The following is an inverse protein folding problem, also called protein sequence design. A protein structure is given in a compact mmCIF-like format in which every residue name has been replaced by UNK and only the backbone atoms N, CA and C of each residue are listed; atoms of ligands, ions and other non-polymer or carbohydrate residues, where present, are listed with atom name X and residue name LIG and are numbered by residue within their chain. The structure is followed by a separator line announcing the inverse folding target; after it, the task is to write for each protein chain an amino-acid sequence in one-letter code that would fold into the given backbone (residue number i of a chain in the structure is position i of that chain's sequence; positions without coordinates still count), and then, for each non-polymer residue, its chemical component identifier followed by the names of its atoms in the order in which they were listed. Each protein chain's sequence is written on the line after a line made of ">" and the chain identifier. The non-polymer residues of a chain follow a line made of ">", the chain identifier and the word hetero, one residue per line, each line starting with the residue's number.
data_IF_401064085308
#
_entry.id   IF_401064085308
#
_cell.length_a   1.000
_cell.length_b   1.000
_cell.length_c   1.000
_cell.angle_alpha   90.00
_cell.angle_beta   90.00
_cell.angle_gamma   90.00
#
_symmetry.space_group_name_H-M   'P 1'
#
loop_
_entity.id
_entity.type
_entity.pdbx_description
1 polymer ?
#
# COMPACT_ATOMS: atom_id res chain seq x y z
N UNK A 1 -7.31 4.41 -19.12
CA UNK A 1 -7.70 2.25 -18.88
C UNK A 1 -5.92 2.70 -18.79
N UNK A 2 -6.65 2.38 -17.50
CA UNK A 2 -4.80 1.07 -16.69
C UNK A 2 -4.58 0.22 -17.58
N UNK A 3 -3.13 -0.15 -18.09
CA UNK A 3 -3.09 -1.31 -18.87
C UNK A 3 -3.12 -2.52 -18.25
N UNK A 4 -3.33 -3.30 -18.41
CA UNK A 4 -3.13 -4.87 -17.60
C UNK A 4 -2.09 -5.04 -17.05
N UNK A 5 -0.56 -4.89 -17.91
CA UNK A 5 0.90 -4.59 -17.69
C UNK A 5 1.36 -3.60 -16.52
N UNK A 6 0.71 -2.80 -16.41
CA UNK A 6 0.77 -1.55 -15.68
C UNK A 6 0.58 -2.27 -13.87
N UNK A 7 -1.05 -2.89 -14.23
CA UNK A 7 -1.62 -3.37 -13.08
C UNK A 7 -0.66 -4.18 -12.38
N UNK A 8 -0.75 -4.98 -13.47
CA UNK A 8 0.44 -6.52 -12.95
C UNK A 8 2.23 -5.91 -12.59
N UNK A 9 2.34 -4.72 -13.19
CA UNK A 9 3.85 -4.35 -12.52
C UNK A 9 3.24 -4.24 -11.01
N UNK A 10 2.25 -2.69 -10.56
CA UNK A 10 1.63 -2.19 -9.17
C UNK A 10 1.81 -3.70 -8.53
N UNK A 11 1.08 -4.77 -8.95
CA UNK A 11 0.95 -5.95 -8.07
C UNK A 11 1.91 -6.42 -7.50
N UNK A 12 2.94 -6.83 -8.41
CA UNK A 12 4.46 -7.06 -7.91
C UNK A 12 4.97 -5.82 -7.03
N UNK A 13 5.04 -4.75 -7.15
CA UNK A 13 5.57 -3.88 -6.37
C UNK A 13 4.86 -3.67 -5.26
N UNK A 14 3.59 -4.22 -4.48
CA UNK A 14 2.90 -4.21 -3.30
C UNK A 14 2.96 -5.82 -3.03
N UNK A 15 3.81 -6.55 -3.86
CA UNK A 15 4.10 -8.06 -2.83
C UNK A 15 5.66 -7.68 -2.41
N UNK A 16 6.12 -6.83 -3.07
CA UNK A 16 7.35 -6.92 -2.78
C UNK A 16 7.76 -5.99 -1.85
N UNK A 17 7.10 -4.73 -1.23
CA UNK A 17 6.89 -3.31 -0.50
C UNK A 17 7.21 -4.24 0.81
N UNK A 18 8.99 -3.78 1.66
CA UNK A 18 8.97 -4.39 2.82
C UNK A 18 7.95 -3.93 3.79
N UNK A 19 7.29 -3.34 3.28
CA UNK A 19 5.94 -2.76 4.70
C UNK A 19 4.61 -3.49 4.40
N UNK A 20 4.77 -4.18 3.49
CA UNK A 20 3.35 -5.23 3.11
C UNK A 20 2.90 -5.81 4.50
N UNK A 21 1.85 -6.11 4.69
CA UNK A 21 2.05 -7.59 5.76
C UNK A 21 1.70 -8.92 4.99
N UNK A 22 1.69 -10.06 5.94
CA UNK A 22 1.84 -11.41 5.00
C UNK A 22 0.12 -11.31 3.96
N UNK A 23 -0.37 -11.28 4.80
CA UNK A 23 -2.05 -11.56 4.05
C UNK A 23 -1.89 -11.04 2.95
N UNK A 24 -1.98 -9.53 2.50
CA UNK A 24 -2.57 -8.64 1.63
C UNK A 24 -0.92 -9.23 0.61
N UNK A 25 -0.09 -9.42 1.15
CA UNK A 25 1.56 -9.96 0.43
C UNK A 25 0.77 -11.29 -0.36
N UNK A 26 0.28 -12.43 0.27
CA UNK A 26 -0.25 -13.57 -0.41
C UNK A 26 -1.39 -13.41 -1.38
N UNK A 27 -2.13 -12.70 -1.34
CA UNK A 27 -3.19 -11.86 -2.07
C UNK A 27 -3.05 -11.83 -3.20
N UNK A 28 -2.04 -10.65 -3.22
CA UNK A 28 -1.32 -10.20 -4.95
C UNK A 28 -0.06 -11.55 -5.46
N UNK A 29 0.21 -12.02 -4.66
CA UNK A 29 0.95 -13.52 -5.34
C UNK A 29 0.26 -14.27 -5.79
N UNK A 30 -0.99 -14.17 -5.26
CA UNK A 30 -2.34 -15.36 -6.06
C UNK A 30 -2.75 -14.59 -7.09
N UNK A 31 -3.05 -13.21 -6.56
CA UNK A 31 -3.36 -12.83 -8.51
C UNK A 31 -2.51 -12.50 -9.18
N UNK A 32 -1.49 -12.55 -9.18
CA UNK A 32 -0.17 -12.38 -10.00
C UNK A 32 -0.25 -14.19 -10.70
N UNK A 33 -0.25 -14.94 -9.72
CA UNK A 33 -0.32 -16.20 -10.21
C UNK A 33 -1.40 -16.61 -10.99
N UNK A 34 -2.63 -16.16 -10.74
CA UNK A 34 -3.58 -16.63 -11.48
C UNK A 34 -3.93 -15.53 -12.95
N UNK A 35 -2.63 -14.68 -13.78
CA UNK A 35 -2.62 -13.70 -14.34
C UNK A 35 -3.42 -14.72 -15.75
N UNK A 36 -4.26 -14.06 -16.25
CA UNK A 36 -4.33 -15.10 -18.16
C UNK A 36 -5.62 -16.24 -17.60
N UNK A 37 -5.74 -16.43 -15.93
CA UNK A 37 -6.88 -17.40 -16.17
C UNK A 37 -8.30 -16.72 -15.64
N UNK A 38 -9.54 -17.94 -15.19
CA UNK A 38 -10.84 -17.28 -14.99
C UNK A 38 -10.67 -16.81 -13.84
N UNK A 39 -9.89 -17.38 -13.18
CA UNK A 39 -9.80 -16.93 -11.27
C UNK A 39 -9.52 -15.20 -11.42
N UNK A 40 -9.25 -14.73 -11.77
CA UNK A 40 -8.20 -13.27 -12.22
C UNK A 40 -9.29 -12.29 -11.47
N UNK A 41 -10.49 -12.01 -11.79
CA UNK A 41 -11.26 -11.68 -11.99
C UNK A 41 -12.09 -11.21 -10.88
N UNK A 42 -12.03 -12.74 -9.46
CA UNK A 42 -12.56 -12.96 -8.37
C UNK A 42 -11.57 -12.50 -7.29
N UNK A 43 -10.36 -12.47 -7.91
CA UNK A 43 -9.12 -12.14 -7.04
C UNK A 43 -8.92 -10.76 -7.27
N UNK A 44 -9.37 -10.32 -8.47
CA UNK A 44 -9.28 -8.86 -8.40
C UNK A 44 -10.05 -7.83 -7.58
N UNK A 45 -11.31 -8.42 -7.20
CA UNK A 45 -12.54 -8.04 -6.28
C UNK A 45 -11.82 -8.14 -4.95
N UNK A 46 -11.40 -9.57 -4.74
CA UNK A 46 -10.93 -9.65 -3.12
C UNK A 46 -9.60 -8.70 -3.07
N UNK A 47 -8.48 -8.46 -4.15
CA UNK A 47 -7.59 -7.40 -4.05
C UNK A 47 -8.02 -5.91 -3.44
N UNK A 48 -8.64 -5.94 -4.45
CA UNK A 48 -9.88 -4.54 -4.66
C UNK A 48 -10.31 -4.22 -3.03
N UNK A 49 -11.14 -4.67 -2.15
CA UNK A 49 -11.43 -4.86 -1.15
C UNK A 49 -10.37 -5.00 0.15
N UNK A 50 -9.56 -5.35 -0.22
CA UNK A 50 -7.98 -5.52 0.76
C UNK A 50 -7.64 -4.39 0.75
N UNK A 51 -7.73 -3.60 -0.29
CA UNK A 51 -6.61 -2.27 -0.54
C UNK A 51 -6.99 -1.41 0.34
N UNK A 52 -9.03 -1.23 -0.04
CA UNK A 52 -9.50 -0.31 0.87
C UNK A 52 -9.46 -0.43 2.16
N UNK A 53 -9.15 -1.47 2.68
CA UNK A 53 -9.16 -1.35 3.94
C UNK A 53 -7.49 -1.75 4.32
N UNK A 54 -6.46 -1.39 3.85
CA UNK A 54 -5.08 -1.28 3.65
C UNK A 54 -4.38 -0.14 3.79
N UNK A 55 -5.15 0.05 2.61
CA UNK A 55 -4.22 1.81 1.75
C UNK A 55 -4.38 2.66 3.26
N UNK A 56 -3.93 2.77 3.96
CA UNK A 56 -3.84 3.83 5.15
C UNK A 56 -3.89 5.30 4.57
N UNK A 57 -4.60 6.62 5.02
CA UNK A 57 -4.27 8.27 5.30
C UNK A 57 -3.23 8.50 5.48
N UNK A 58 -2.59 9.72 5.11
CA UNK A 58 -1.41 9.90 5.56
C UNK A 58 -2.15 10.73 7.10
N UNK A 59 -3.19 10.65 7.58
CA UNK A 59 -3.53 10.95 9.00
C UNK A 59 -4.30 10.26 9.82
N UNK A 60 -4.40 9.11 9.68
CA UNK A 60 -4.25 7.87 9.74
C UNK A 60 -2.77 7.29 10.53
N UNK A 61 -1.96 7.30 9.84
CA UNK A 61 -0.48 6.94 10.40
C UNK A 61 0.44 7.91 11.26
N UNK A 62 0.33 9.46 11.16
CA UNK A 62 0.73 9.91 11.79
C UNK A 62 0.71 9.74 13.21
N UNK A 63 -0.33 9.64 13.95
CA UNK A 63 -0.41 9.59 15.13
C UNK A 63 0.93 8.21 15.33
N UNK A 64 0.85 7.28 14.76
CA UNK A 64 1.87 6.04 14.87
C UNK A 64 3.14 6.66 14.56
N UNK A 65 3.82 7.28 13.89
CA UNK A 65 4.79 7.68 13.87
C UNK A 65 5.03 8.59 14.80
N UNK A 66 4.45 9.24 15.26
CA UNK A 66 4.81 10.68 16.88
C UNK A 66 4.82 9.66 18.12
N UNK A 67 4.67 8.31 18.07
CA UNK A 67 4.57 6.90 18.77
C UNK A 67 5.42 6.54 19.69
N UNK A 68 5.63 5.85 20.90
CA UNK A 68 6.72 5.11 21.30
C UNK A 68 6.86 3.57 20.84
N UNK A 69 5.82 3.46 20.02
CA UNK A 69 5.74 2.30 19.38
C UNK A 69 6.45 2.23 18.21
N UNK A 70 6.48 3.57 17.13
CA UNK A 70 6.73 3.60 16.52
C UNK A 70 8.71 3.65 16.19
N UNK A 71 9.17 4.44 17.42
CA UNK A 71 10.44 4.51 17.98
C UNK A 71 10.71 3.16 18.32
N UNK A 72 9.63 2.12 19.03
CA UNK A 72 10.08 0.72 19.01
C UNK A 72 10.12 0.19 17.80
N UNK A 73 9.62 0.33 16.54
CA UNK A 73 9.39 -0.37 15.66
C UNK A 73 10.90 0.46 14.49
N UNK A 74 11.42 1.33 14.31
CA UNK A 74 12.54 1.66 13.84
C UNK A 74 13.36 2.30 14.43
N UNK A 75 13.69 2.55 15.39
CA UNK A 75 14.50 3.53 16.60
C UNK A 75 13.85 4.70 16.00
N UNK A 76 14.60 5.55 17.46
CA UNK A 76 14.33 6.95 17.60
C UNK A 76 14.76 8.00 16.16
N UNK A 77 15.75 8.07 15.58
CA UNK A 77 16.29 8.42 14.37
C UNK A 77 15.18 8.27 12.97
N UNK A 78 15.01 7.00 13.04
CA UNK A 78 13.96 6.82 12.05
C UNK A 78 12.63 6.97 11.96
N UNK A 79 12.04 6.79 13.56
CA UNK A 79 10.45 7.03 13.81
C UNK A 79 10.70 8.71 13.32
N UNK A 80 11.49 9.52 13.96
CA UNK A 80 10.95 11.49 13.64
C UNK A 80 11.48 11.17 12.44
N UNK A 81 12.15 11.06 11.69
CA UNK A 81 12.17 11.20 9.92
C UNK A 81 11.05 10.86 9.19
N UNK A 82 10.38 9.20 9.58
CA UNK A 82 8.75 8.82 9.04
C UNK A 82 7.93 10.36 9.72
N UNK A 83 8.01 10.41 10.47
CA UNK A 83 7.17 11.53 11.43
C UNK A 83 6.82 13.11 10.25
N UNK A 84 8.04 13.53 10.02
CA UNK A 84 8.65 14.41 9.47
C UNK A 84 8.21 14.73 7.90
N UNK A 85 8.70 12.93 7.32
CA UNK A 85 8.14 12.81 5.79
C UNK A 85 6.79 13.21 6.13
N UNK A 86 6.15 12.22 6.82
CA UNK A 86 3.98 12.13 7.20
C UNK A 86 3.62 13.72 6.88
N UNK A 87 4.26 14.54 7.78
CA UNK A 87 4.06 15.68 7.82
C UNK A 87 3.99 16.65 6.63
N UNK A 88 5.39 16.51 5.93
CA UNK A 88 5.56 17.13 4.56
C UNK A 88 4.44 16.53 3.39
N UNK A 89 4.33 15.06 3.23
CA UNK A 89 3.42 14.48 2.60
C UNK A 89 2.09 15.38 2.56
N UNK A 90 2.04 15.59 3.98
CA UNK A 90 0.39 16.04 4.54
C UNK A 90 0.28 17.53 3.41
N UNK A 91 1.05 18.56 3.48
CA UNK A 91 1.57 19.36 3.72
C UNK A 91 1.63 19.98 1.88
N UNK A 92 2.35 18.97 1.59
CA UNK A 92 1.95 18.88 -0.01
C UNK A 92 0.60 18.35 -0.90
N UNK A 93 -0.92 18.10 0.03
CA UNK A 93 -2.09 17.64 0.16
C UNK A 93 -1.63 16.27 -0.44
N UNK A 94 -0.78 15.43 -0.14
CA UNK A 94 -0.72 13.64 -0.34
C UNK A 94 -2.17 13.11 0.88
N UNK A 95 -2.72 12.50 -0.08
CA UNK A 95 -3.56 11.54 0.75
C UNK A 95 -3.41 10.13 1.87
N UNK A 96 -2.36 9.96 0.85
CA UNK A 96 -2.08 8.35 1.29
C UNK A 96 -0.88 8.03 2.18
N UNK A 97 -0.37 7.49 2.98
CA UNK A 97 1.04 6.77 3.81
C UNK A 97 1.92 6.83 2.69
N UNK A 98 2.66 6.99 2.85
CA UNK A 98 3.85 7.19 1.96
C UNK A 98 4.92 5.87 1.60
N UNK A 99 4.55 4.84 2.25
CA UNK A 99 5.10 3.65 2.77
C UNK A 99 4.66 2.91 0.82
N UNK A 100 5.84 1.83 0.39
CA UNK A 100 5.98 1.30 -0.60
C UNK A 100 4.54 0.65 -1.10
N UNK A 101 3.91 -0.07 0.32
CA UNK A 101 2.91 -0.57 -0.03
C UNK A 101 1.36 0.50 0.12
N UNK A 102 1.85 1.11 0.56
CA UNK A 102 0.67 1.97 0.55
C UNK A 102 0.09 2.93 -0.96
N UNK A 103 1.51 3.07 -1.75
CA UNK A 103 1.88 4.12 -2.57
C UNK A 103 1.65 2.92 -3.75
N UNK A 104 1.94 1.25 -3.90
CA UNK A 104 1.59 0.78 -4.81
C UNK A 104 -0.45 0.53 -4.59
N UNK A 105 -0.15 0.11 -3.13
CA UNK A 105 -2.20 -0.12 -3.19
C UNK A 105 -3.34 0.87 -3.87
N UNK A 106 -2.70 2.36 -3.22
CA UNK A 106 -3.60 3.57 -3.90
C UNK A 106 -3.42 3.81 -5.39
N UNK A 107 -2.18 3.39 -6.21
CA UNK A 107 -2.04 3.31 -7.33
C UNK A 107 -2.89 2.07 -8.21
N UNK A 108 -3.21 0.91 -7.66
CA UNK A 108 -3.81 -0.38 -7.97
C UNK A 108 -5.44 0.25 -7.78
N UNK A 109 -5.71 0.73 -6.78
CA UNK A 109 -7.07 1.28 -6.05
C UNK A 109 -7.34 2.60 -7.62
N UNK A 110 -7.14 3.41 -8.02
CA UNK A 110 -7.21 3.93 -8.84
C UNK A 110 -7.05 3.61 -10.40
N UNK A 111 -6.45 2.89 -10.33
CA UNK A 111 -6.26 1.43 -11.72
C UNK A 111 -7.40 0.87 -11.79
N UNK A 112 -8.47 0.36 -11.01
CA UNK A 112 -9.30 -0.46 -10.56
C UNK A 112 -10.71 0.51 -10.37
N UNK A 113 -10.35 1.61 -10.62
CA UNK A 113 -11.97 3.00 -10.81
C UNK A 113 -12.28 3.36 -9.42
N UNK A 114 -11.30 3.17 -8.28
CA UNK A 114 -11.63 4.53 -7.15
C UNK A 114 -10.83 5.38 -6.51
#
# INVERSE_FOLDING_TARGET
>A
MANHEELVAEVKNLAAAPSVYSGLKDLAEQWLAADGTAAQANLTALLRAALKEDVCTIDEVLPFFASDEAKKAFGEEAAAQMLAQGQKVKAEGGKYCFCPACTAGAKILEMLGE
#
